data_IF_654513769855
#
_entry.id   IF_654513769855
#
_cell.length_a   1.000
_cell.length_b   1.000
_cell.length_c   1.000
_cell.angle_alpha   90.00
_cell.angle_beta   90.00
_cell.angle_gamma   90.00
#
_symmetry.space_group_name_H-M   'P 1'
#
loop_
_entity.id
_entity.type
_entity.pdbx_description
1 polymer ?
#
# COMPACT_ATOMS: atom_id res chain seq x y z
N UNK A 1 26.48 -14.00 98.22
CA UNK A 1 26.94 -13.27 97.33
C UNK A 1 26.59 -13.28 95.84
N UNK A 2 26.41 -12.50 94.73
CA UNK A 2 26.07 -10.82 95.17
C UNK A 2 25.90 -10.50 94.00
N UNK A 3 24.50 -9.77 93.12
CA UNK A 3 24.25 -9.36 92.30
C UNK A 3 25.15 -8.05 91.83
N UNK A 4 24.84 -8.07 90.12
CA UNK A 4 25.00 -6.91 89.48
C UNK A 4 25.89 -6.89 88.12
N UNK A 5 25.93 -6.73 87.06
CA UNK A 5 26.25 -6.14 86.32
C UNK A 5 25.66 -7.00 84.62
N UNK A 6 25.59 -5.71 83.51
CA UNK A 6 25.30 -4.12 83.67
C UNK A 6 24.28 -4.52 82.38
N UNK A 7 24.04 -3.06 82.07
CA UNK A 7 23.12 -1.97 81.35
C UNK A 7 24.16 -1.79 79.87
N UNK A 8 23.45 -1.93 78.91
CA UNK A 8 22.28 -1.21 78.34
C UNK A 8 22.69 -1.44 76.23
N UNK A 9 21.58 -2.22 76.04
CA UNK A 9 21.22 -1.42 74.29
C UNK A 9 20.23 -1.55 73.93
N UNK A 10 19.49 -0.75 73.04
CA UNK A 10 18.14 -1.17 72.15
C UNK A 10 18.89 -1.96 70.62
N UNK A 11 17.84 -2.81 70.17
CA UNK A 11 17.64 -3.04 69.06
C UNK A 11 16.03 -3.29 68.81
N UNK A 12 15.32 -2.40 68.10
CA UNK A 12 14.24 -2.26 67.80
C UNK A 12 13.93 -3.05 66.28
N UNK A 13 13.31 -3.97 65.68
CA UNK A 13 12.98 -4.80 64.75
C UNK A 13 11.92 -5.28 64.21
N UNK A 14 10.97 -4.52 63.66
CA UNK A 14 9.47 -4.69 63.57
C UNK A 14 9.77 -5.27 61.82
N UNK A 15 9.05 -6.56 62.71
CA UNK A 15 8.93 -7.51 61.03
C UNK A 15 7.15 -7.61 61.01
N UNK A 16 7.23 -6.75 59.70
CA UNK A 16 6.00 -6.16 59.22
C UNK A 16 5.27 -7.45 57.90
N UNK A 17 4.83 -8.28 58.66
CA UNK A 17 4.30 -9.10 57.41
C UNK A 17 3.74 -8.63 56.00
N UNK A 18 4.53 -8.91 55.08
CA UNK A 18 4.18 -8.17 53.70
C UNK A 18 2.57 -8.44 53.37
N UNK A 19 1.90 -7.86 53.41
CA UNK A 19 0.48 -8.17 52.69
C UNK A 19 0.73 -7.83 50.65
N UNK A 20 0.77 -9.22 50.36
CA UNK A 20 0.79 -9.12 48.71
C UNK A 20 -0.25 -9.00 48.23
N UNK A 21 -0.59 -7.51 48.44
CA UNK A 21 -1.97 -7.76 47.30
C UNK A 21 -1.69 -8.21 46.13
N UNK A 22 -2.30 -8.90 45.49
CA UNK A 22 -2.72 -9.03 43.49
C UNK A 22 -2.96 -7.52 43.00
N UNK A 23 -2.26 -6.68 42.63
CA UNK A 23 -2.71 -5.98 41.85
C UNK A 23 -2.89 -6.18 40.39
N UNK A 24 -3.86 -6.98 39.99
CA UNK A 24 -4.69 -7.42 38.68
C UNK A 24 -4.56 -5.95 37.54
N UNK A 25 -3.87 -6.07 36.98
CA UNK A 25 -3.83 -4.80 35.97
C UNK A 25 -4.38 -5.38 34.88
N UNK A 26 -5.65 -5.23 34.72
CA UNK A 26 -6.53 -5.09 33.99
C UNK A 26 -6.05 -4.12 32.47
N UNK A 27 -5.72 -4.74 31.54
CA UNK A 27 -4.92 -3.96 30.34
C UNK A 27 -5.73 -2.96 30.02
N UNK A 28 -6.07 -1.73 30.72
CA UNK A 28 -6.10 -0.60 29.37
C UNK A 28 -5.83 -0.58 28.16
N UNK A 29 -6.32 -1.30 27.52
CA UNK A 29 -6.13 -1.34 25.66
C UNK A 29 -7.33 -1.75 24.95
N UNK A 30 -8.22 -0.92 25.01
CA UNK A 30 -9.46 -0.47 24.08
C UNK A 30 -9.61 0.88 24.02
N UNK A 31 -9.34 1.20 22.85
CA UNK A 31 -9.47 2.86 22.37
C UNK A 31 -10.68 2.43 22.17
N UNK A 32 -11.62 2.38 23.12
CA UNK A 32 -13.11 2.76 22.66
C UNK A 32 -13.90 3.32 21.58
N UNK A 33 -13.85 3.33 20.87
CA UNK A 33 -14.25 4.11 19.57
C UNK A 33 -15.78 4.55 20.04
N UNK A 34 -15.66 5.65 20.40
CA UNK A 34 -17.25 6.52 21.20
C UNK A 34 -18.19 6.56 20.30
N UNK A 35 -17.71 7.01 18.78
CA UNK A 35 -18.30 7.76 17.59
C UNK A 35 -18.69 6.42 16.64
N UNK A 36 -19.81 6.67 16.18
CA UNK A 36 -19.89 5.73 15.19
C UNK A 36 -18.85 5.33 13.70
N UNK A 37 -18.87 4.35 12.92
CA UNK A 37 -17.80 3.44 12.75
C UNK A 37 -17.77 4.69 11.28
N UNK A 38 -19.45 4.95 10.64
CA UNK A 38 -18.95 5.83 9.44
C UNK A 38 -18.52 7.24 9.66
N UNK A 39 -18.68 7.92 11.36
CA UNK A 39 -18.02 8.69 11.93
C UNK A 39 -16.18 8.70 12.02
N UNK A 40 -16.01 7.93 12.65
CA UNK A 40 -14.40 7.49 12.45
C UNK A 40 -14.12 7.89 11.29
N UNK A 41 -14.65 6.94 10.34
CA UNK A 41 -14.26 7.33 8.63
C UNK A 41 -13.95 8.52 7.95
N UNK A 42 -15.21 9.28 8.35
CA UNK A 42 -14.82 10.43 8.12
C UNK A 42 -13.72 11.53 8.59
N UNK A 43 -13.36 10.99 9.74
CA UNK A 43 -12.66 12.08 10.44
C UNK A 43 -11.11 11.23 10.22
N UNK A 44 -10.89 9.77 9.56
CA UNK A 44 -9.72 9.38 9.38
C UNK A 44 -9.23 9.77 8.40
N UNK A 45 -10.62 10.22 7.05
CA UNK A 45 -10.17 10.66 5.86
C UNK A 45 -9.92 12.14 5.74
N UNK A 46 -10.27 12.76 6.82
CA UNK A 46 -10.21 14.09 6.74
C UNK A 46 -8.74 14.32 7.83
N UNK A 47 -8.10 13.26 8.10
CA UNK A 47 -6.64 13.80 8.75
C UNK A 47 -5.79 13.45 7.33
N UNK A 48 -6.29 11.92 6.58
CA UNK A 48 -6.00 11.67 5.36
C UNK A 48 -5.61 12.88 4.55
N UNK A 49 -6.22 13.81 4.29
CA UNK A 49 -6.34 14.97 3.39
C UNK A 49 -5.50 15.88 3.98
N UNK A 50 -5.68 16.07 5.34
CA UNK A 50 -4.74 16.94 5.81
C UNK A 50 -3.31 16.89 5.74
N UNK A 51 -2.97 15.66 6.00
CA UNK A 51 -1.33 15.39 6.01
C UNK A 51 -1.09 14.89 4.60
N UNK A 52 -1.64 14.87 3.50
CA UNK A 52 -1.62 14.56 1.88
C UNK A 52 -1.42 15.98 1.46
N UNK A 53 -1.94 17.40 2.08
CA UNK A 53 -1.79 18.49 1.38
C UNK A 53 -0.71 18.93 2.24
N UNK A 54 -0.21 18.53 2.75
CA UNK A 54 0.68 18.66 3.47
C UNK A 54 2.48 18.03 3.11
N UNK A 55 2.13 17.09 2.67
CA UNK A 55 2.88 16.25 1.75
C UNK A 55 3.59 15.25 2.74
N UNK A 56 2.97 14.77 3.60
CA UNK A 56 3.30 14.13 4.70
C UNK A 56 2.45 12.52 4.37
N UNK A 57 3.05 11.82 3.32
CA UNK A 57 2.05 10.79 2.29
C UNK A 57 2.25 9.52 3.32
N UNK A 58 3.49 9.09 4.31
CA UNK A 58 3.77 8.52 4.94
C UNK A 58 2.51 8.56 6.15
N UNK A 59 2.50 9.49 7.05
CA UNK A 59 1.18 9.81 7.75
C UNK A 59 -0.39 9.79 7.13
N UNK A 60 -0.38 9.98 6.20
CA UNK A 60 -1.39 10.00 5.37
C UNK A 60 -2.09 8.56 4.91
N UNK A 61 -1.34 7.60 4.17
CA UNK A 61 -1.19 6.20 4.32
C UNK A 61 -1.36 6.25 5.85
N UNK A 62 -0.79 5.82 6.81
CA UNK A 62 -1.39 5.54 8.02
C UNK A 62 -2.77 6.10 8.57
N UNK A 63 -3.48 6.60 8.09
CA UNK A 63 -4.50 7.26 8.40
C UNK A 63 -5.88 6.77 7.21
N UNK A 64 -5.39 6.01 6.17
CA UNK A 64 -6.06 5.34 5.31
C UNK A 64 -5.59 3.77 5.46
N UNK A 65 -5.10 3.27 6.39
CA UNK A 65 -4.68 1.59 6.42
C UNK A 65 -5.76 1.60 7.63
N UNK A 66 -5.87 2.49 8.80
CA UNK A 66 -7.04 2.56 9.57
C UNK A 66 -8.24 2.46 9.05
N UNK A 67 -8.82 3.51 8.23
CA UNK A 67 -9.72 3.68 7.53
C UNK A 67 -10.08 2.08 6.53
N UNK A 68 -9.36 1.80 6.18
CA UNK A 68 -9.50 0.61 5.35
C UNK A 68 -9.96 -0.43 6.60
N UNK A 69 -8.70 -0.29 7.86
CA UNK A 69 -9.65 -1.66 8.46
C UNK A 69 -10.74 -1.45 9.50
N UNK A 70 -11.63 -0.67 9.25
CA UNK A 70 -12.22 -0.74 9.54
C UNK A 70 -13.59 -1.14 8.74
N UNK A 71 -12.98 -1.72 8.31
CA UNK A 71 -14.05 -3.15 7.09
C UNK A 71 -15.79 -2.32 6.70
N UNK A 72 -15.56 -1.47 6.29
CA UNK A 72 -16.48 -0.87 5.50
C UNK A 72 -16.88 -0.06 4.50
N UNK A 73 -17.59 0.03 3.42
CA UNK A 73 -17.45 0.28 2.20
C UNK A 73 -16.77 2.09 2.11
N UNK A 74 -15.62 1.65 1.81
CA UNK A 74 -14.75 3.45 1.33
C UNK A 74 -14.84 4.81 0.25
N UNK A 75 -15.44 5.52 0.32
CA UNK A 75 -16.05 6.56 -0.15
C UNK A 75 -15.04 6.95 -1.10
N UNK A 76 -15.48 7.26 -2.42
CA UNK A 76 -14.50 7.91 -3.24
C UNK A 76 -12.91 8.82 -3.07
N UNK A 77 -13.44 10.13 -2.10
CA UNK A 77 -11.56 10.21 -1.99
C UNK A 77 -11.45 9.40 -1.23
N UNK A 78 -11.18 8.50 -1.07
CA UNK A 78 -9.97 7.38 0.11
C UNK A 78 -9.55 6.73 -1.22
N UNK A 79 -9.64 6.46 -2.67
CA UNK A 79 -9.48 5.83 -3.28
C UNK A 79 -8.48 7.07 -4.55
N UNK A 80 -9.06 8.33 -4.35
CA UNK A 80 -8.16 9.64 -4.59
C UNK A 80 -6.65 9.79 -3.45
N UNK A 81 -6.56 9.84 -2.57
CA UNK A 81 -5.81 10.02 -1.40
C UNK A 81 -5.21 8.91 -1.89
N UNK A 82 -5.21 7.48 -1.87
CA UNK A 82 -4.55 6.30 -2.02
C UNK A 82 -4.04 6.76 -3.46
N UNK A 83 -4.39 6.94 -4.59
CA UNK A 83 -3.70 7.17 -5.82
C UNK A 83 -2.78 8.24 -5.87
N UNK A 84 -3.34 9.14 -4.81
CA UNK A 84 -2.21 10.58 -4.85
C UNK A 84 -0.61 10.01 -4.24
N UNK A 85 -1.17 9.13 -3.18
CA UNK A 85 0.53 8.36 -2.50
C UNK A 85 0.68 7.18 -3.40
N UNK A 86 0.43 6.83 -4.24
CA UNK A 86 0.71 5.55 -5.18
C UNK A 86 1.36 6.68 -6.34
N UNK A 87 1.30 7.28 -6.65
CA UNK A 87 2.20 8.55 -7.74
C UNK A 87 3.29 8.83 -7.17
N UNK A 88 3.53 9.56 -5.55
CA UNK A 88 4.51 10.35 -5.31
C UNK A 88 5.43 9.07 -4.94
N UNK A 89 5.20 7.72 -4.71
CA UNK A 89 6.17 6.30 -4.73
C UNK A 89 6.25 6.27 -6.17
N UNK A 90 5.69 6.57 -6.94
CA UNK A 90 5.93 6.27 -8.74
C UNK A 90 5.02 4.44 -9.07
N UNK A 91 4.20 4.30 -8.19
CA UNK A 91 4.00 3.04 -8.21
C UNK A 91 2.43 2.99 -9.43
N UNK A 92 2.95 3.47 -10.49
CA UNK A 92 2.24 3.92 -11.44
C UNK A 92 0.83 3.26 -11.89
N UNK A 93 0.73 1.77 -11.77
CA UNK A 93 0.17 0.96 -12.50
C UNK A 93 -1.18 0.81 -10.97
N UNK A 94 -0.98 0.80 -10.10
CA UNK A 94 -1.99 1.36 -8.70
C UNK A 94 -2.29 2.50 -8.47
N UNK A 95 -1.73 3.90 -9.24
CA UNK A 95 -1.88 4.78 -8.93
C UNK A 95 -3.32 5.27 -9.77
N UNK A 96 -3.26 4.70 -11.17
CA UNK A 96 -3.84 4.94 -12.24
C UNK A 96 -5.58 3.75 -11.77
N UNK A 97 -5.01 2.63 -11.02
CA UNK A 97 -6.24 1.69 -10.82
C UNK A 97 -6.95 2.62 -9.55
N UNK A 98 -6.35 3.59 -9.00
CA UNK A 98 -6.86 4.09 -7.94
C UNK A 98 -8.07 5.40 -7.80
N UNK A 99 -6.87 6.02 -9.05
CA UNK A 99 -7.98 7.24 -9.86
C UNK A 99 -8.88 6.71 -10.14
N UNK A 100 -8.80 5.71 -11.49
CA UNK A 100 -10.27 5.03 -11.88
C UNK A 100 -11.29 4.63 -10.90
N UNK A 101 -10.98 4.09 -9.91
CA UNK A 101 -11.84 3.66 -8.62
C UNK A 101 -12.53 5.00 -8.13
N UNK A 102 -11.51 6.19 -8.26
CA UNK A 102 -12.16 7.16 -7.64
C UNK A 102 -13.30 8.11 -8.46
N UNK A 103 -12.91 7.80 -10.28
CA UNK A 103 -13.93 8.12 -11.34
C UNK A 103 -15.21 7.29 -11.03
N UNK A 104 -15.16 6.18 -10.64
CA UNK A 104 -16.12 5.41 -10.70
C UNK A 104 -17.17 5.88 -9.33
N UNK A 105 -16.73 6.13 -8.41
CA UNK A 105 -17.59 6.27 -7.12
C UNK A 105 -17.60 7.91 -7.01
N UNK A 106 -17.49 8.65 -8.02
CA UNK A 106 -17.55 9.92 -7.55
C UNK A 106 -18.59 10.77 -8.71
N UNK A 107 -18.97 12.04 -8.69
CA UNK A 107 -19.97 12.67 -10.02
C UNK A 107 -18.45 13.85 -10.03
N UNK A 108 -19.08 14.31 -11.40
CA UNK A 108 -18.18 15.10 -11.92
C UNK A 108 -17.68 16.67 -11.27
N UNK A 109 -18.72 16.54 -10.46
CA UNK A 109 -18.96 18.13 -9.48
C UNK A 109 -17.81 17.86 -8.20
N UNK A 110 -17.35 16.69 -7.91
CA UNK A 110 -17.05 16.30 -7.16
C UNK A 110 -15.09 17.21 -6.71
N UNK A 111 -14.73 17.49 -5.84
CA UNK A 111 -13.84 18.26 -6.24
C UNK A 111 -12.17 17.46 -7.02
N UNK A 112 -11.95 16.22 -7.11
CA UNK A 112 -11.10 15.72 -7.28
C UNK A 112 -11.39 15.15 -8.43
N UNK A 113 -12.50 15.09 -9.20
CA UNK A 113 -12.68 14.69 -10.09
C UNK A 113 -12.12 14.91 -11.92
N UNK A 114 -11.98 16.25 -11.92
CA UNK A 114 -11.29 16.79 -12.95
C UNK A 114 -9.79 16.32 -13.13
N UNK A 115 -9.15 16.53 -11.53
CA UNK A 115 -7.94 16.06 -11.67
C UNK A 115 -7.21 14.36 -11.47
N UNK A 116 -8.48 13.81 -11.20
CA UNK A 116 -8.02 12.35 -11.82
C UNK A 116 -8.03 11.94 -12.77
N UNK A 117 -8.60 12.72 -13.26
CA UNK A 117 -8.72 12.50 -15.41
C UNK A 117 -7.04 12.97 -15.74
N UNK A 118 -7.03 13.97 -15.42
CA UNK A 118 -5.74 14.73 -15.36
C UNK A 118 -4.46 13.56 -14.85
N UNK A 119 -4.81 13.18 -14.06
CA UNK A 119 -3.13 12.24 -13.64
C UNK A 119 -3.88 11.04 -14.76
N UNK A 120 -4.48 10.40 -14.82
CA UNK A 120 -4.74 9.02 -15.12
C UNK A 120 -3.90 9.33 -16.93
N UNK A 121 -4.34 10.49 -17.71
CA UNK A 121 -3.34 10.54 -19.02
C UNK A 121 -2.08 11.12 -18.42
N UNK A 122 -1.56 11.74 -17.31
CA UNK A 122 -0.19 11.81 -17.23
C UNK A 122 0.48 10.54 -16.88
N UNK A 123 -0.45 9.30 -16.12
CA UNK A 123 0.42 8.22 -15.42
C UNK A 123 0.52 7.48 -17.16
N UNK A 124 -0.29 7.28 -18.06
CA UNK A 124 -0.41 6.58 -19.26
C UNK A 124 0.62 7.25 -20.34
N UNK A 125 1.21 8.40 -20.29
CA UNK A 125 2.19 9.07 -21.01
C UNK A 125 3.38 8.59 -20.34
N UNK A 126 3.51 8.06 -19.09
CA UNK A 126 5.00 7.58 -18.76
C UNK A 126 4.98 6.56 -18.74
N UNK A 127 4.07 5.77 -18.88
CA UNK A 127 4.20 4.23 -19.32
C UNK A 127 3.97 4.02 -20.72
N UNK A 128 4.00 4.59 -20.97
CA UNK A 128 3.86 4.46 -22.93
C UNK A 128 5.45 4.97 -23.09
N UNK A 129 5.94 6.04 -22.61
CA UNK A 129 7.38 6.61 -22.77
C UNK A 129 8.35 5.21 -22.44
N UNK A 130 7.96 4.63 -21.69
CA UNK A 130 8.83 3.23 -20.62
C UNK A 130 8.74 2.45 -22.18
N UNK A 131 10.31 2.42 -22.63
CA UNK A 131 10.33 1.55 -23.16
C UNK A 131 10.38 0.22 -23.07
N UNK A 132 9.68 -1.14 -23.68
CA UNK A 132 9.92 -2.33 -23.34
C UNK A 132 11.35 -2.76 -23.29
N UNK A 133 12.13 -2.84 -22.61
CA UNK A 133 13.23 -3.71 -22.60
C UNK A 133 12.87 -4.98 -22.33
N UNK A 134 11.81 -5.95 -23.70
CA UNK A 134 11.98 -7.07 -23.55
C UNK A 134 12.88 -7.90 -23.14
N UNK A 135 13.36 -8.77 -22.32
CA UNK A 135 14.16 -9.69 -21.52
C UNK A 135 14.66 -10.36 -22.88
N UNK A 136 15.87 -10.29 -23.40
CA UNK A 136 16.91 -10.97 -24.44
C UNK A 136 17.07 -12.08 -23.50
N UNK A 137 16.35 -12.86 -23.01
CA UNK A 137 16.36 -14.29 -22.94
C UNK A 137 17.18 -15.32 -24.26
N UNK A 138 18.55 -14.51 -23.97
CA UNK A 138 19.24 -15.32 -25.26
C UNK A 138 19.35 -16.89 -24.62
N UNK A 139 18.23 -17.36 -25.58
CA UNK A 139 18.44 -18.98 -26.10
C UNK A 139 19.54 -19.43 -26.86
N UNK A 140 20.56 -19.56 -26.38
CA UNK A 140 21.39 -20.24 -27.22
C UNK A 140 21.24 -21.37 -27.61
N UNK A 141 21.37 -21.13 -29.14
CA UNK A 141 20.97 -22.26 -30.65
C UNK A 141 22.05 -21.59 -31.48
N UNK A 142 22.63 -22.71 -32.23
CA UNK A 142 23.63 -22.88 -32.73
C UNK A 142 23.92 -22.16 -34.40
N UNK A 143 25.11 -21.46 -34.32
CA UNK A 143 25.10 -20.39 -35.79
C UNK A 143 24.44 -21.11 -37.02
N UNK A 144 23.63 -20.30 -36.97
CA UNK A 144 22.62 -20.96 -39.02
C UNK A 144 23.75 -20.15 -39.89
N UNK A 145 23.82 -20.48 -40.82
CA UNK A 145 24.80 -19.58 -41.81
C UNK A 145 24.74 -18.34 -42.49
N UNK A 146 25.25 -17.70 -43.01
CA UNK A 146 25.40 -16.62 -43.49
C UNK A 146 24.71 -16.59 -44.92
N UNK A 147 23.85 -15.77 -45.03
CA UNK A 147 23.06 -15.80 -46.64
C UNK A 147 23.43 -14.55 -47.29
N UNK A 148 24.48 -14.87 -48.41
CA UNK A 148 24.56 -14.01 -49.15
C UNK A 148 23.88 -13.73 -50.32
N UNK A 149 23.44 -12.21 -51.00
CA UNK A 149 22.32 -11.94 -51.57
C UNK A 149 22.43 -12.69 -53.42
N UNK A 150 23.85 -13.29 -53.66
CA UNK A 150 24.06 -13.23 -55.35
C UNK A 150 23.22 -14.84 -55.64
N UNK A 151 22.33 -15.20 -55.50
CA UNK A 151 21.27 -16.06 -55.81
C UNK A 151 20.39 -15.96 -56.46
N UNK A 152 20.03 -15.31 -57.17
CA UNK A 152 18.69 -15.11 -57.93
C UNK A 152 18.38 -15.90 -59.30
N UNK A 153 16.76 -16.69 -59.36
CA UNK A 153 16.48 -17.15 -60.30
C UNK A 153 16.95 -18.87 -60.13
N UNK A 154 16.16 -19.67 -59.42
CA UNK A 154 15.64 -21.15 -59.92
C UNK A 154 14.53 -21.28 -59.46
N UNK A 155 13.41 -21.32 -60.53
CA UNK A 155 12.37 -22.12 -60.36
C UNK A 155 11.77 -22.37 -59.09
N UNK A 156 10.09 -22.04 -58.56
CA UNK A 156 9.20 -22.72 -57.61
C UNK A 156 8.14 -22.98 -58.58
N UNK A 157 7.69 -23.79 -58.66
CA UNK A 157 6.27 -24.48 -59.28
C UNK A 157 6.69 -26.11 -58.64
N UNK A 158 5.16 -26.30 -58.59
CA UNK A 158 4.73 -27.99 -58.23
C UNK A 158 5.14 -27.41 -56.81
N UNK A 159 3.88 -28.12 -55.68
CA UNK A 159 2.70 -28.35 -55.90
C UNK A 159 2.33 -27.51 -54.29
N UNK A 160 0.46 -26.70 -54.27
CA UNK A 160 -0.43 -27.65 -54.00
C UNK A 160 -1.44 -27.29 -54.12
N UNK A 161 -2.71 -27.29 -55.13
CA UNK A 161 -3.70 -27.90 -54.70
C UNK A 161 -4.46 -26.78 -54.08
N UNK A 162 -5.77 -25.98 -54.48
CA UNK A 162 -7.49 -26.24 -54.10
C UNK A 162 -8.03 -25.80 -55.90
N UNK A 163 -9.37 -26.52 -55.37
CA UNK A 163 -9.85 -27.09 -56.42
C UNK A 163 -11.83 -26.17 -56.77
N UNK A 164 -12.21 -26.54 -57.58
CA UNK A 164 -13.44 -26.23 -57.94
C UNK A 164 -13.59 -24.54 -59.02
N UNK A 165 -13.55 -24.60 -60.07
CA UNK A 165 -14.78 -23.80 -61.29
C UNK A 165 -15.34 -24.76 -62.72
N UNK A 166 -16.02 -25.29 -62.46
CA UNK A 166 -16.90 -26.02 -63.81
C UNK A 166 -15.84 -27.49 -64.31
#
# INVERSE_FOLDING_TARGET
MLKYKMVTFLAYSLVVFGSSNLMAQTPLNSTEIRIPVEAELQRLLLAADKFLSSEDFATSQSYLDRAESLNIELPANYYYFKASIETHHNNWSQARFNYEEYILRSTPEDKYYVKSLEMITQIENRIALTPISETEQETETAPAPEITWDSVNSVNAQDEYIDKIS
#
